data_IF_803066748974
#
_entry.id   IF_803066748974
#
_cell.length_a   1.000
_cell.length_b   1.000
_cell.length_c   1.000
_cell.angle_alpha   90.00
_cell.angle_beta   90.00
_cell.angle_gamma   90.00
#
_symmetry.space_group_name_H-M   'P 1'
#
loop_
_entity.id
_entity.type
_entity.pdbx_description
1 polymer ?
#
# COMPACT_ATOMS: atom_id res chain seq x y z
N UNK A 1 -13.90 -32.28 3.70
CA UNK A 1 -13.82 -31.22 3.08
C UNK A 1 -14.22 -29.95 4.43
N UNK A 2 -13.47 -28.88 4.11
CA UNK A 2 -13.10 -27.76 4.99
C UNK A 2 -14.55 -26.99 5.06
N UNK A 3 -14.48 -25.67 5.56
CA UNK A 3 -16.32 -24.74 4.94
C UNK A 3 -16.00 -24.01 3.73
N UNK A 4 -14.73 -23.34 3.62
CA UNK A 4 -14.48 -23.09 2.45
C UNK A 4 -14.20 -23.83 1.53
N UNK A 5 -14.12 -24.90 0.90
CA UNK A 5 -13.80 -25.81 0.33
C UNK A 5 -15.45 -26.22 0.11
N UNK A 6 -16.03 -26.54 0.53
CA UNK A 6 -17.45 -26.83 0.22
C UNK A 6 -18.34 -25.58 -0.08
N UNK A 7 -18.27 -24.51 0.10
CA UNK A 7 -18.44 -22.98 -0.28
C UNK A 7 -18.17 -22.45 -1.47
N UNK A 8 -17.01 -22.98 -1.70
CA UNK A 8 -16.37 -22.87 -3.35
C UNK A 8 -17.27 -23.85 -4.50
N UNK A 9 -17.29 -25.20 -3.99
CA UNK A 9 -17.83 -26.36 -4.67
C UNK A 9 -19.58 -25.28 -4.94
N UNK A 10 -20.00 -25.22 -3.77
CA UNK A 10 -21.63 -24.65 -3.54
C UNK A 10 -21.59 -23.57 -5.32
N UNK A 11 -20.90 -22.52 -5.15
CA UNK A 11 -20.46 -21.34 -5.83
C UNK A 11 -20.46 -21.90 -7.39
N UNK A 12 -19.18 -22.72 -7.25
CA UNK A 12 -18.22 -23.16 -9.28
C UNK A 12 -19.06 -23.96 -9.63
N UNK A 13 -19.89 -25.09 -9.05
CA UNK A 13 -19.72 -26.41 -9.60
C UNK A 13 -21.86 -26.62 -9.53
N UNK A 14 -22.28 -26.08 -8.51
CA UNK A 14 -23.84 -25.73 -8.53
C UNK A 14 -24.29 -24.07 -8.97
N UNK A 15 -23.54 -23.18 -9.39
CA UNK A 15 -23.75 -22.04 -9.62
C UNK A 15 -24.99 -21.60 -8.80
N UNK A 16 -24.77 -21.99 -8.07
CA UNK A 16 -25.92 -21.07 -6.70
C UNK A 16 -26.14 -20.05 -6.43
N UNK A 17 -26.88 -19.18 -6.39
CA UNK A 17 -26.81 -17.75 -5.80
C UNK A 17 -26.68 -17.67 -4.68
N UNK A 18 -26.01 -16.68 -4.63
CA UNK A 18 -25.48 -16.42 -3.11
C UNK A 18 -26.31 -16.07 -1.89
N UNK A 19 -26.45 -16.80 -0.67
CA UNK A 19 -27.69 -16.90 0.05
C UNK A 19 -29.10 -17.57 -0.47
N UNK A 20 -29.10 -18.16 -0.87
CA UNK A 20 -30.10 -19.03 -1.40
C UNK A 20 -29.78 -20.36 -0.67
N UNK A 21 -30.44 -20.96 -0.04
CA UNK A 21 -30.20 -22.11 0.76
C UNK A 21 -30.73 -23.66 -0.12
N UNK A 22 -29.79 -24.24 -0.57
CA UNK A 22 -29.86 -25.46 -1.45
C UNK A 22 -30.18 -26.33 -0.65
N UNK A 23 -31.19 -27.43 -1.31
CA UNK A 23 -31.08 -28.74 -0.25
C UNK A 23 -30.48 -29.83 -0.76
N UNK A 24 -29.48 -30.87 -0.75
CA UNK A 24 -28.69 -32.11 -1.16
C UNK A 24 -28.90 -33.10 -0.33
N UNK A 25 -29.20 -34.69 -0.91
CA UNK A 25 -29.03 -35.31 -0.56
C UNK A 25 -27.86 -36.19 -0.69
N UNK A 26 -27.39 -36.97 0.34
CA UNK A 26 -26.30 -37.94 0.09
C UNK A 26 -26.01 -39.32 0.53
N UNK A 27 -25.39 -39.89 0.10
CA UNK A 27 -25.43 -41.21 0.73
C UNK A 27 -23.27 -41.61 0.48
N UNK A 28 -23.65 -42.49 1.40
CA UNK A 28 -22.20 -43.27 0.62
C UNK A 28 -22.27 -45.17 0.51
N UNK A 29 -21.83 -45.37 -0.53
CA UNK A 29 -21.78 -46.25 -1.64
C UNK A 29 -20.22 -47.30 -1.01
N UNK A 30 -20.30 -48.14 -0.57
CA UNK A 30 -18.46 -48.90 -0.42
C UNK A 30 -18.96 -50.44 -1.40
N UNK A 31 -17.77 -50.32 -2.02
CA UNK A 31 -17.64 -51.64 -2.74
C UNK A 31 -16.41 -52.10 -2.81
N UNK A 32 -16.35 -53.42 -2.74
CA UNK A 32 -15.25 -53.89 -2.61
C UNK A 32 -14.10 -53.88 -4.39
N UNK A 33 -12.92 -53.65 -4.28
CA UNK A 33 -12.43 -53.07 -5.37
C UNK A 33 -12.20 -54.36 -6.27
N UNK A 34 -12.50 -54.69 -7.25
CA UNK A 34 -12.24 -56.03 -8.31
C UNK A 34 -14.16 -56.67 -8.16
N UNK A 35 -14.90 -56.40 -7.14
CA UNK A 35 -15.90 -57.21 -6.79
C UNK A 35 -17.14 -55.96 -7.02
N UNK A 36 -17.70 -55.62 -7.84
CA UNK A 36 -18.51 -54.78 -7.78
C UNK A 36 -19.93 -55.22 -7.49
N UNK A 37 -20.27 -56.66 -7.48
CA UNK A 37 -21.36 -57.21 -6.82
C UNK A 37 -21.48 -57.38 -5.23
N UNK A 38 -20.51 -56.96 -4.55
CA UNK A 38 -20.52 -56.47 -3.12
C UNK A 38 -20.56 -55.15 -2.66
N UNK A 39 -21.30 -54.40 -3.28
CA UNK A 39 -21.34 -53.19 -3.32
C UNK A 39 -22.57 -52.84 -2.16
N UNK A 40 -22.19 -51.62 -1.35
CA UNK A 40 -23.60 -51.61 0.32
C UNK A 40 -23.74 -49.90 -0.34
N UNK A 41 -25.21 -49.87 0.18
CA UNK A 41 -25.40 -48.27 0.21
C UNK A 41 -26.00 -47.81 1.17
N UNK A 42 -25.66 -47.09 1.84
CA UNK A 42 -26.33 -46.33 3.07
C UNK A 42 -27.43 -45.75 2.54
N UNK A 43 -28.53 -45.50 3.87
CA UNK A 43 -30.12 -44.72 3.96
C UNK A 43 -29.10 -43.18 2.90
N UNK A 44 -30.12 -42.58 2.40
CA UNK A 44 -29.70 -41.01 2.38
C UNK A 44 -29.68 -39.90 3.30
N UNK A 45 -29.25 -39.53 3.29
CA UNK A 45 -29.25 -38.06 4.25
C UNK A 45 -29.36 -37.47 3.52
N UNK A 46 -30.18 -36.02 4.36
CA UNK A 46 -31.22 -35.04 3.50
C UNK A 46 -30.12 -33.83 4.56
N UNK A 47 -29.81 -32.76 3.93
CA UNK A 47 -29.42 -31.42 4.84
C UNK A 47 -29.41 -30.20 3.64
N UNK A 48 -29.26 -29.03 4.53
CA UNK A 48 -29.26 -27.96 3.71
C UNK A 48 -28.20 -27.09 3.83
N UNK A 49 -27.68 -26.29 2.54
CA UNK A 49 -26.35 -25.73 2.80
C UNK A 49 -26.45 -24.17 1.99
N UNK A 50 -25.99 -23.42 2.83
CA UNK A 50 -26.86 -22.16 2.15
C UNK A 50 -25.11 -21.70 1.87
N UNK A 51 -24.49 -21.16 0.46
CA UNK A 51 -23.58 -20.66 0.32
C UNK A 51 -23.33 -19.14 0.74
N UNK A 52 -22.37 -18.81 1.32
CA UNK A 52 -22.21 -17.47 1.35
C UNK A 52 -20.94 -16.67 0.78
N UNK A 53 -20.92 -15.24 1.07
CA UNK A 53 -19.42 -14.55 0.33
C UNK A 53 -18.61 -14.30 2.03
N UNK A 54 -17.48 -14.93 1.81
CA UNK A 54 -16.70 -13.90 2.80
C UNK A 54 -16.32 -12.70 2.77
N UNK A 55 -16.69 -12.24 4.30
CA UNK A 55 -16.76 -10.48 3.98
C UNK A 55 -15.61 -10.01 4.93
N UNK A 56 -14.40 -9.18 4.02
CA UNK A 56 -13.40 -9.10 4.69
C UNK A 56 -14.08 -6.94 4.87
N UNK A 57 -14.42 -7.24 6.92
CA UNK A 57 -14.56 -6.01 6.79
C UNK A 57 -13.63 -4.39 6.91
N UNK A 58 -12.61 -4.82 6.59
CA UNK A 58 -10.96 -3.78 6.57
C UNK A 58 -10.26 -4.39 5.28
N UNK A 59 -9.51 -3.78 4.92
CA UNK A 59 -8.28 -3.48 4.38
C UNK A 59 -7.42 -2.72 4.23
N UNK A 60 -6.30 -2.71 4.61
CA UNK A 60 -5.28 -1.58 4.20
C UNK A 60 -3.91 -2.10 3.53
N UNK A 61 -3.73 -0.86 2.76
CA UNK A 61 -2.56 -0.87 1.50
C UNK A 61 -1.20 -0.42 3.01
N UNK A 62 0.04 -1.43 2.32
CA UNK A 62 1.20 -1.08 2.62
C UNK A 62 2.26 -0.88 1.06
N UNK A 63 3.10 -0.13 2.03
CA UNK A 63 4.41 -0.58 0.70
C UNK A 63 5.08 1.10 0.52
N UNK A 64 6.21 0.95 0.28
CA UNK A 64 7.25 1.72 -0.40
C UNK A 64 6.36 3.22 -0.78
N UNK A 65 5.34 2.21 -2.08
CA UNK A 65 4.65 4.24 -2.07
C UNK A 65 3.77 4.40 -1.81
N UNK A 66 3.55 3.86 -0.55
CA UNK A 66 2.38 4.32 0.55
C UNK A 66 3.13 5.43 1.51
N UNK A 67 2.28 6.58 1.84
CA UNK A 67 2.92 6.96 2.97
C UNK A 67 3.83 6.62 4.22
N UNK A 68 3.05 5.73 4.62
CA UNK A 68 3.25 4.87 5.93
C UNK A 68 4.15 3.74 5.48
N UNK A 69 4.56 3.33 4.15
CA UNK A 69 5.91 2.55 3.73
C UNK A 69 5.47 1.28 4.34
N UNK A 70 6.35 0.57 4.48
CA UNK A 70 6.36 -0.92 5.38
C UNK A 70 5.95 -1.09 6.36
N UNK A 71 5.51 0.28 7.41
CA UNK A 71 4.93 -0.27 8.75
C UNK A 71 3.72 -0.66 8.99
N UNK A 72 3.04 -1.47 9.36
CA UNK A 72 1.89 -2.06 9.96
C UNK A 72 1.10 -1.42 10.69
N UNK A 73 1.58 -0.42 11.61
CA UNK A 73 1.44 0.35 12.45
C UNK A 73 0.51 1.56 11.60
N UNK A 74 1.63 2.21 10.74
CA UNK A 74 1.17 3.45 10.14
C UNK A 74 0.03 2.62 8.63
N UNK A 75 -0.42 1.51 8.22
CA UNK A 75 -0.91 1.03 6.97
C UNK A 75 -2.32 2.21 6.86
N UNK A 76 -2.27 2.20 5.43
CA UNK A 76 -3.15 3.04 5.13
C UNK A 76 -4.28 2.34 5.11
N UNK A 77 -5.59 2.64 5.97
CA UNK A 77 -7.13 2.00 5.61
C UNK A 77 -7.44 2.58 3.90
N UNK A 78 -8.28 1.29 3.25
CA UNK A 78 -9.39 1.74 2.48
C UNK A 78 -10.78 1.75 2.53
N UNK A 79 -11.13 2.16 2.09
CA UNK A 79 -12.80 2.46 2.35
C UNK A 79 -13.83 1.23 1.25
N UNK A 80 -14.13 0.71 1.94
CA UNK A 80 -15.24 0.45 1.85
C UNK A 80 -16.43 0.42 0.68
N UNK A 81 -16.98 0.03 -0.52
CA UNK A 81 -17.89 0.41 -0.85
C UNK A 81 -19.38 -0.04 -0.95
N UNK A 82 -19.94 0.97 -0.81
CA UNK A 82 -21.98 0.59 -0.26
C UNK A 82 -22.01 -0.36 -1.55
N UNK A 83 -22.77 -1.38 -1.27
CA UNK A 83 -23.19 -2.17 -2.11
C UNK A 83 -22.19 -2.96 -3.28
N UNK A 84 -21.19 -2.85 -3.16
CA UNK A 84 -20.31 -4.12 -3.54
C UNK A 84 -19.69 -4.79 -2.99
N UNK A 85 -20.11 -6.02 -1.91
CA UNK A 85 -19.09 -6.91 -1.35
C UNK A 85 -17.82 -6.79 -1.56
N UNK A 86 -17.36 -7.12 -0.72
CA UNK A 86 -15.57 -7.02 -0.84
C UNK A 86 -15.25 -6.10 -1.70
N UNK A 87 -15.71 -5.37 -2.09
CA UNK A 87 -15.00 -3.60 -2.79
C UNK A 87 -14.63 -2.93 -2.02
N UNK A 88 -13.38 -2.58 -2.68
CA UNK A 88 -12.52 -1.62 -1.51
C UNK A 88 -12.17 -0.14 -2.60
N UNK A 89 -12.15 0.59 -2.23
CA UNK A 89 -11.24 1.95 -2.84
C UNK A 89 -10.26 2.89 -2.28
N UNK A 90 -9.29 3.42 -2.35
CA UNK A 90 -8.64 4.67 -2.20
C UNK A 90 -8.29 5.64 -3.18
N UNK A 91 -8.41 6.62 -2.69
CA UNK A 91 -7.66 7.96 -3.55
C UNK A 91 -6.55 9.15 -2.77
N UNK A 92 -5.51 9.27 -3.47
CA UNK A 92 -4.60 9.79 -3.06
C UNK A 92 -3.33 9.92 -3.35
N UNK A 93 -2.30 10.41 -2.38
CA UNK A 93 -1.16 10.31 -3.40
C UNK A 93 -0.46 9.09 -3.10
N UNK A 94 0.20 8.67 -4.24
CA UNK A 94 1.33 7.02 -4.30
C UNK A 94 2.58 7.86 -4.50
N UNK A 95 4.06 7.26 -3.63
CA UNK A 95 5.36 7.51 -4.33
C UNK A 95 5.72 6.72 -4.96
N UNK A 96 6.26 6.90 -5.80
CA UNK A 96 7.09 5.75 -6.49
C UNK A 96 7.58 4.28 -5.32
N UNK A 97 7.53 3.25 -5.62
CA UNK A 97 7.67 2.00 -4.94
C UNK A 97 6.82 0.65 -5.10
N UNK A 98 6.95 0.21 -4.35
CA UNK A 98 6.06 -1.17 -3.85
C UNK A 98 4.92 -0.92 -2.93
N UNK A 99 4.01 -1.74 -3.33
CA UNK A 99 2.44 -1.87 -2.86
C UNK A 99 2.08 -3.09 -2.31
N UNK A 100 1.04 -3.20 -1.59
CA UNK A 100 0.53 -4.80 -1.22
C UNK A 100 -0.71 -4.19 -0.32
N UNK A 101 -1.41 -4.84 -0.33
CA UNK A 101 -2.51 -5.12 0.75
C UNK A 101 -2.83 -6.33 1.99
N UNK A 102 -3.05 -5.60 3.18
CA UNK A 102 -3.11 -7.16 3.92
C UNK A 102 -4.37 -6.08 4.92
N UNK A 103 -5.20 -7.99 5.64
CA UNK A 103 -5.77 -7.75 6.23
C UNK A 103 -6.08 -7.43 7.86
N UNK A 104 -5.27 -7.08 8.10
CA UNK A 104 -4.81 -7.02 9.37
C UNK A 104 -3.54 -6.16 9.78
N UNK A 105 -3.41 -5.32 10.64
CA UNK A 105 -1.97 -4.32 11.25
C UNK A 105 -0.96 -5.32 11.90
N UNK A 106 -1.08 -6.44 12.35
CA UNK A 106 -0.56 -7.26 13.54
C UNK A 106 0.74 -8.22 12.70
N UNK A 107 0.36 -8.39 11.36
CA UNK A 107 1.55 -9.65 10.62
C UNK A 107 0.89 -9.02 8.71
N UNK A 108 1.86 -9.29 8.29
CA UNK A 108 2.09 -9.18 6.61
C UNK A 108 1.63 -10.16 5.79
N UNK A 109 0.72 -11.12 6.15
CA UNK A 109 0.08 -12.39 5.93
C UNK A 109 -1.16 -12.71 6.82
N UNK A 110 -2.25 -12.87 6.70
CA UNK A 110 -2.87 -13.09 4.90
C UNK A 110 -2.61 -11.87 4.59
N UNK A 111 -2.34 -11.48 3.11
CA UNK A 111 -2.68 -10.22 2.39
C UNK A 111 -2.70 -10.95 0.80
N UNK A 112 -3.53 -9.77 -0.09
CA UNK A 112 -4.08 -10.00 -1.52
C UNK A 112 -2.73 -9.16 -1.46
N UNK A 113 -1.66 -9.55 -3.14
CA UNK A 113 -0.69 -9.55 -3.87
C UNK A 113 -0.95 -8.96 -5.20
N UNK A 114 -0.01 -8.63 -5.93
CA UNK A 114 0.06 -8.70 -7.33
C UNK A 114 -0.25 -10.04 -8.17
N UNK A 115 -0.90 -10.37 -8.70
CA UNK A 115 -1.36 -11.84 -9.76
C UNK A 115 0.54 -11.62 -10.69
N UNK A 116 1.37 -13.20 -10.58
CA UNK A 116 2.50 -13.23 -11.27
C UNK A 116 2.14 -12.76 -13.10
N UNK A 117 0.82 -13.58 -12.99
CA UNK A 117 0.77 -13.13 -14.84
C UNK A 117 -0.41 -12.20 -14.67
N UNK A 118 -1.36 -11.39 -14.14
CA UNK A 118 -2.26 -10.52 -14.84
C UNK A 118 -1.81 -9.25 -13.87
N UNK A 119 -1.49 -7.99 -14.64
CA UNK A 119 -0.97 -7.08 -14.05
C UNK A 119 -2.58 -6.20 -13.21
N UNK A 120 -3.93 -6.68 -13.58
CA UNK A 120 -5.18 -6.02 -12.80
C UNK A 120 -6.01 -7.44 -12.46
N UNK A 121 -5.19 -8.02 -11.48
CA UNK A 121 -5.40 -8.93 -10.89
C UNK A 121 -4.62 -9.18 -9.44
N UNK A 122 -5.87 -9.28 -8.69
CA UNK A 122 -4.57 -9.67 -7.18
C UNK A 122 -4.68 -11.66 -6.73
N UNK A 123 -3.95 -11.88 -5.90
CA UNK A 123 -3.92 -13.58 -5.75
C UNK A 123 -3.31 -13.25 -3.98
N UNK A 124 -4.17 -13.77 -3.83
CA UNK A 124 -4.69 -14.38 -2.25
C UNK A 124 -3.10 -14.80 -1.32
N UNK A 125 -2.69 -14.61 -0.57
CA UNK A 125 -1.24 -14.70 -0.06
C UNK A 125 -1.52 -14.84 1.71
N UNK A 126 -1.89 -16.59 1.86
CA UNK A 126 -2.28 -17.04 3.10
C UNK A 126 -0.95 -17.09 4.14
N UNK A 127 0.73 -17.17 3.37
CA UNK A 127 1.66 -17.83 4.31
C UNK A 127 2.96 -16.77 4.00
N UNK A 128 3.80 -16.80 4.68
CA UNK A 128 5.21 -16.38 4.25
C UNK A 128 6.18 -17.61 3.21
N UNK A 129 5.46 -18.53 2.89
CA UNK A 129 5.85 -19.52 1.53
C UNK A 129 5.64 -19.42 0.46
N UNK A 130 4.94 -18.41 -0.01
CA UNK A 130 3.99 -18.50 -0.94
C UNK A 130 4.79 -17.25 -1.95
N UNK A 131 4.18 -16.69 -2.99
CA UNK A 131 5.22 -16.05 -4.03
C UNK A 131 4.29 -14.57 -3.31
N UNK A 132 5.40 -13.17 -3.20
CA UNK A 132 5.28 -12.27 -2.74
C UNK A 132 5.41 -10.83 -3.64
N UNK A 133 4.80 -11.39 -4.88
CA UNK A 133 4.83 -10.30 -5.73
C UNK A 133 3.97 -9.32 -5.41
N UNK A 134 4.43 -7.75 -5.96
CA UNK A 134 3.94 -6.66 -5.76
C UNK A 134 3.21 -5.78 -6.69
N UNK A 135 2.28 -4.54 -6.57
CA UNK A 135 2.03 -4.01 -7.42
C UNK A 135 3.33 -2.75 -7.54
N UNK A 136 3.72 -2.32 -8.34
CA UNK A 136 4.67 -1.44 -9.00
C UNK A 136 4.16 0.30 -9.46
N UNK A 137 4.69 1.09 -8.50
CA UNK A 137 4.02 2.36 -8.63
C UNK A 137 5.46 2.88 -9.15
N UNK A 138 5.38 3.43 -10.60
CA UNK A 138 6.76 3.70 -11.20
C UNK A 138 6.83 4.83 -10.83
N UNK A 139 5.87 6.24 -11.03
CA UNK A 139 5.84 7.56 -11.35
C UNK A 139 5.17 8.08 -10.23
N UNK A 140 5.40 8.73 -9.12
CA UNK A 140 4.61 9.48 -8.01
C UNK A 140 3.83 10.10 -8.63
N UNK A 141 2.48 10.12 -7.96
CA UNK A 141 0.86 11.06 -8.30
C UNK A 141 -0.22 10.78 -7.72
N UNK A 142 -1.17 11.85 -8.04
CA UNK A 142 -2.27 10.93 -7.35
C UNK A 142 -3.54 10.00 -8.38
N UNK A 143 -3.66 9.24 -7.47
CA UNK A 143 -4.03 7.65 -8.03
C UNK A 143 -4.86 7.38 -6.84
N UNK A 144 -5.96 7.08 -7.96
CA UNK A 144 -7.51 6.10 -7.18
C UNK A 144 -6.95 4.26 -7.60
N UNK A 145 -6.88 3.35 -6.41
CA UNK A 145 -6.93 2.30 -6.46
C UNK A 145 -8.45 1.62 -6.23
N UNK A 146 -9.13 0.90 -7.28
CA UNK A 146 -10.47 0.34 -7.02
C UNK A 146 -9.92 -1.00 -6.79
N UNK A 147 -10.43 -1.99 -5.87
CA UNK A 147 -10.41 -3.47 -5.96
C UNK A 147 -11.57 -4.43 -5.30
N UNK A 148 -11.74 -5.77 -5.72
CA UNK A 148 -12.72 -6.49 -5.07
C UNK A 148 -11.88 -7.76 -4.80
N UNK A 149 -12.14 -8.07 -3.95
CA UNK A 149 -11.45 -9.11 -3.07
C UNK A 149 -12.02 -10.37 -3.30
N UNK A 150 -13.24 -10.81 -4.00
CA UNK A 150 -14.43 -11.71 -4.27
C UNK A 150 -14.01 -11.84 -6.06
N UNK A 151 -13.39 -11.25 -6.99
CA UNK A 151 -13.24 -11.44 -7.74
C UNK A 151 -11.81 -11.16 -8.63
N UNK A 152 -11.38 -10.66 -7.27
CA UNK A 152 -9.96 -10.71 -7.48
C UNK A 152 -9.67 -9.75 -8.40
N UNK A 153 -10.51 -8.57 -8.62
CA UNK A 153 -9.86 -7.61 -9.60
C UNK A 153 -9.04 -6.39 -8.94
N UNK A 154 -8.52 -5.54 -9.82
CA UNK A 154 -7.81 -4.42 -9.28
C UNK A 154 -7.89 -3.41 -10.85
N UNK A 155 -7.99 -2.49 -10.31
CA UNK A 155 -7.76 -1.13 -11.01
C UNK A 155 -7.03 0.46 -10.00
N UNK A 156 -5.59 0.06 -10.87
CA UNK A 156 -4.85 1.72 -10.19
C UNK A 156 -4.86 2.50 -10.85
N UNK A 157 -5.27 3.98 -11.19
CA UNK A 157 -5.45 4.89 -12.38
C UNK A 157 -4.74 5.49 -11.83
N UNK A 158 -4.07 6.67 -12.61
CA UNK A 158 -3.81 7.48 -12.25
C UNK A 158 -4.34 8.65 -12.68
N UNK A 159 -4.99 9.73 -11.33
CA UNK A 159 -5.98 10.86 -11.55
C UNK A 159 -5.45 12.02 -12.57
N UNK A 160 -3.97 12.22 -12.67
CA UNK A 160 -3.18 13.14 -13.00
C UNK A 160 -3.30 14.26 -11.95
N UNK A 161 -2.79 15.70 -12.24
CA UNK A 161 -2.64 16.69 -12.19
C UNK A 161 -2.02 17.12 -10.91
N UNK A 162 -1.72 18.02 -9.59
CA UNK A 162 -0.61 18.45 -8.92
C UNK A 162 -0.45 17.57 -7.58
N UNK A 163 0.67 17.02 -8.17
CA UNK A 163 1.19 16.36 -6.84
C UNK A 163 0.82 16.52 -4.96
N UNK A 164 0.21 16.22 -4.18
CA UNK A 164 -0.08 16.80 -2.85
C UNK A 164 0.60 16.00 -1.62
N UNK A 165 2.08 16.90 -1.63
CA UNK A 165 2.64 15.93 -0.41
C UNK A 165 2.29 16.58 1.00
N UNK A 166 1.39 15.42 1.79
CA UNK A 166 1.27 15.58 2.82
C UNK A 166 2.06 15.57 3.69
N UNK A 167 2.84 15.05 4.01
CA UNK A 167 3.99 15.26 4.91
C UNK A 167 5.80 15.39 4.23
N UNK A 168 6.32 16.11 4.96
CA UNK A 168 8.46 16.51 4.39
C UNK A 168 9.01 16.42 5.64
N UNK A 169 9.97 16.05 5.56
CA UNK A 169 11.06 15.80 6.91
C UNK A 169 12.54 16.25 6.16
N UNK A 170 13.25 16.86 7.28
CA UNK A 170 14.46 17.03 7.18
C UNK A 170 15.31 16.01 7.39
N UNK A 171 16.50 15.58 6.15
CA UNK A 171 17.20 14.76 6.95
C UNK A 171 18.74 15.17 6.92
N UNK A 172 19.90 14.93 7.44
CA UNK A 172 21.49 14.82 7.03
C UNK A 172 22.16 15.43 8.42
N UNK A 173 23.71 15.65 8.00
CA UNK A 173 24.75 16.13 9.07
C UNK A 173 24.51 16.96 9.81
N UNK A 174 23.57 17.95 9.75
CA UNK A 174 22.77 19.57 9.84
C UNK A 174 21.85 19.35 11.09
N UNK A 175 21.01 17.75 10.68
CA UNK A 175 20.23 18.03 11.64
C UNK A 175 19.77 16.80 12.90
N UNK A 176 19.48 16.96 13.82
CA UNK A 176 19.34 16.44 15.28
C UNK A 176 19.44 15.05 14.99
N UNK A 177 18.87 14.31 13.82
CA UNK A 177 18.48 12.96 13.57
C UNK A 177 19.75 12.52 12.89
N UNK A 178 20.48 13.15 11.55
CA UNK A 178 21.52 13.04 11.00
C UNK A 178 20.89 12.16 9.75
N UNK A 179 21.44 11.42 9.28
CA UNK A 179 20.91 10.46 8.50
C UNK A 179 19.41 9.67 8.25
N UNK A 180 19.48 9.19 9.57
CA UNK A 180 18.40 8.54 9.98
C UNK A 180 17.19 8.84 9.51
N UNK A 181 16.38 8.08 8.99
CA UNK A 181 14.91 8.52 8.76
C UNK A 181 13.70 7.93 9.56
N UNK A 182 14.25 7.42 10.44
CA UNK A 182 13.47 7.27 11.76
C UNK A 182 13.87 8.56 12.42
N UNK A 183 14.89 9.20 12.65
CA UNK A 183 14.91 10.31 13.47
C UNK A 183 14.68 11.45 12.63
N UNK A 184 13.96 11.24 11.55
CA UNK A 184 14.35 12.61 10.54
C UNK A 184 13.44 13.72 10.95
N UNK A 185 13.73 15.03 11.12
CA UNK A 185 13.15 16.18 11.73
C UNK A 185 11.68 16.80 10.64
N UNK A 186 10.42 16.21 11.41
CA UNK A 186 9.32 17.17 10.24
C UNK A 186 9.15 18.38 10.24
N UNK A 187 9.10 18.92 8.84
CA UNK A 187 8.83 20.08 8.73
C UNK A 187 6.53 20.41 9.02
N UNK A 188 6.63 21.49 9.16
CA UNK A 188 5.56 21.87 9.54
C UNK A 188 5.18 22.67 8.12
N UNK A 189 3.66 21.69 7.41
CA UNK A 189 2.75 21.84 6.86
C UNK A 189 2.56 23.42 6.71
N UNK A 190 2.32 24.83 5.78
CA UNK A 190 1.73 25.89 6.21
C UNK A 190 0.32 25.91 5.26
N UNK A 191 -0.30 26.13 6.59
CA UNK A 191 -2.11 26.44 6.63
C UNK A 191 -2.45 26.94 4.76
N UNK A 192 -3.63 26.28 3.93
CA UNK A 192 -3.80 27.54 2.80
C UNK A 192 -2.74 27.63 1.50
N UNK A 193 -1.88 26.83 2.06
CA UNK A 193 -0.21 26.95 1.16
C UNK A 193 -0.37 25.50 0.87
N UNK A 194 -0.70 25.01 -0.33
CA UNK A 194 -0.17 23.43 -0.97
C UNK A 194 1.27 23.27 -1.05
N UNK A 195 1.54 22.33 -0.76
CA UNK A 195 2.92 22.02 -0.98
C UNK A 195 3.91 23.21 -0.29
N UNK A 196 3.39 23.68 0.81
CA UNK A 196 4.55 24.50 1.44
C UNK A 196 4.98 24.02 2.77
N UNK A 197 5.86 24.43 3.19
CA UNK A 197 6.15 23.77 4.96
C UNK A 197 7.41 24.75 5.28
N UNK A 198 7.05 24.77 6.64
CA UNK A 198 8.44 25.59 7.19
C UNK A 198 8.53 25.58 8.63
N UNK A 199 10.13 25.16 8.61
CA UNK A 199 10.37 24.71 9.87
C UNK A 199 11.53 25.97 10.51
N UNK A 200 11.57 25.90 11.90
CA UNK A 200 12.40 26.41 12.62
C UNK A 200 13.48 26.28 13.69
N UNK A 201 14.76 26.46 13.95
CA UNK A 201 14.80 25.85 14.78
C UNK A 201 16.92 26.07 14.79
N UNK A 202 17.32 25.21 15.62
CA UNK A 202 19.36 25.14 15.47
C UNK A 202 19.34 24.11 14.81
N UNK A 203 20.78 24.29 13.51
CA UNK A 203 20.58 23.24 12.74
C UNK A 203 22.53 22.92 13.42
N UNK A 204 23.20 22.13 13.09
CA UNK A 204 24.25 21.71 13.34
C UNK A 204 25.32 22.34 11.91
N UNK A 205 26.25 22.47 11.52
CA UNK A 205 27.47 22.13 10.72
C UNK A 205 27.45 21.18 9.96
N UNK A 206 27.26 20.99 8.84
CA UNK A 206 26.81 20.15 8.16
C UNK A 206 25.58 19.85 6.29
N UNK A 207 25.44 18.82 6.44
CA UNK A 207 24.53 18.54 5.03
C UNK A 207 23.28 18.49 5.29
N UNK A 208 22.08 19.27 4.53
CA UNK A 208 20.81 18.61 4.74
C UNK A 208 20.19 18.23 3.09
N UNK A 209 19.09 17.36 3.34
CA UNK A 209 18.28 17.15 2.08
C UNK A 209 16.63 16.95 2.90
N UNK A 210 15.49 16.88 1.74
CA UNK A 210 14.49 16.70 2.34
C UNK A 210 13.81 15.31 1.82
N UNK A 211 12.90 14.66 2.57
CA UNK A 211 12.28 13.35 2.18
C UNK A 211 10.87 13.95 2.48
N UNK A 212 10.07 12.68 1.17
CA UNK A 212 8.66 13.04 1.67
C UNK A 212 7.88 11.67 2.46
N UNK A 213 8.77 10.54 2.70
CA UNK A 213 8.64 9.85 3.70
C UNK A 213 10.04 8.99 4.71
N UNK A 214 9.47 8.51 5.87
CA UNK A 214 10.69 8.20 6.82
C UNK A 214 11.09 5.94 6.17
N UNK A 215 10.59 5.69 5.07
CA UNK A 215 10.41 4.42 4.76
C UNK A 215 11.75 3.95 3.92
N UNK A 216 11.83 5.14 2.93
CA UNK A 216 12.55 5.43 1.94
C UNK A 216 13.27 6.71 1.66
N UNK A 217 14.58 7.12 1.24
CA UNK A 217 15.04 7.97 0.91
C UNK A 217 14.94 8.70 -0.31
N UNK A 218 13.79 7.99 -1.01
CA UNK A 218 13.44 8.57 -2.53
C UNK A 218 11.72 8.65 -2.47
N UNK A 219 10.95 9.32 -2.84
CA UNK A 219 11.46 10.74 -3.95
C UNK A 219 11.85 11.65 -2.58
N UNK A 220 13.20 12.48 -2.79
CA UNK A 220 13.22 13.30 -2.20
C UNK A 220 13.95 14.58 -2.83
N UNK A 221 13.96 15.77 -2.45
CA UNK A 221 14.07 17.28 -2.66
C UNK A 221 15.53 17.49 -2.21
N UNK A 222 16.36 17.77 -2.99
CA UNK A 222 17.91 18.36 -2.86
C UNK A 222 18.15 19.85 -3.13
N UNK A 223 19.10 20.42 -3.06
CA UNK A 223 19.50 21.43 -3.64
C UNK A 223 19.48 21.14 -5.54
N UNK A 224 19.57 22.33 -6.15
CA UNK A 224 19.25 21.97 -7.59
C UNK A 224 20.64 22.89 -7.61
N UNK A 225 22.01 22.18 -8.34
CA UNK A 225 23.09 22.58 -8.69
C UNK A 225 23.16 23.81 -9.70
N UNK A 226 21.93 24.23 -10.07
CA UNK A 226 22.01 25.88 -11.17
C UNK A 226 21.51 26.65 -10.74
N UNK A 227 20.49 26.74 -9.85
CA UNK A 227 19.85 27.93 -8.64
C UNK A 227 19.94 27.89 -7.54
N UNK A 228 20.46 28.58 -7.09
CA UNK A 228 20.48 29.04 -5.57
C UNK A 228 19.73 28.94 -5.01
N UNK A 229 18.25 29.42 -4.88
CA UNK A 229 17.04 29.04 -4.15
C UNK A 229 16.35 28.18 -4.63
N UNK A 230 16.28 26.83 -5.04
CA UNK A 230 15.27 25.93 -5.62
C UNK A 230 16.03 24.56 -5.56
N UNK A 231 14.47 24.32 -5.21
CA UNK A 231 14.87 22.39 -5.33
C UNK A 231 14.82 21.45 -6.27
N UNK A 232 15.55 20.20 -6.33
CA UNK A 232 15.27 19.16 -7.53
C UNK A 232 15.01 18.43 -6.74
N UNK A 233 13.71 17.61 -7.38
CA UNK A 233 12.87 16.66 -7.17
C UNK A 233 14.32 14.91 -7.74
N UNK A 234 14.69 14.55 -6.79
CA UNK A 234 15.45 13.25 -7.00
C UNK A 234 14.49 11.67 -6.96
N UNK A 235 14.59 10.61 -8.01
CA UNK A 235 13.91 9.85 -7.42
C UNK A 235 14.98 8.71 -7.55
N UNK A 236 14.49 7.61 -7.21
CA UNK A 236 15.67 6.14 -6.68
C UNK A 236 15.86 6.10 -8.33
N UNK A 237 17.42 5.64 -7.69
CA UNK A 237 18.37 5.23 -9.07
C UNK A 237 19.10 6.77 -10.41
N UNK A 238 18.30 7.89 -9.79
CA UNK A 238 18.72 9.30 -9.80
C UNK A 238 20.19 9.86 -9.43
N UNK A 239 20.75 10.27 -9.82
CA UNK A 239 22.19 11.07 -9.07
C UNK A 239 21.86 11.84 -7.98
N UNK A 240 22.42 11.28 -7.14
CA UNK A 240 22.24 11.73 -5.71
C UNK A 240 23.20 12.75 -5.15
N UNK A 241 24.24 13.20 -5.72
CA UNK A 241 25.72 13.90 -5.21
C UNK A 241 25.60 15.01 -3.89
N UNK A 242 26.59 15.02 -3.53
CA UNK A 242 26.94 15.94 -2.88
C UNK A 242 26.86 17.08 -2.96
N UNK A 243 26.62 18.15 -4.06
CA UNK A 243 26.16 18.90 -4.87
C UNK A 243 24.08 19.10 -4.54
N UNK A 244 23.43 18.17 -4.31
CA UNK A 244 21.96 18.29 -4.62
C UNK A 244 21.76 18.47 -2.81
N UNK A 245 23.14 18.22 -1.98
CA UNK A 245 22.80 18.65 -0.44
C UNK A 245 22.95 20.73 -0.10
N UNK A 246 22.10 21.06 0.56
CA UNK A 246 22.30 22.06 1.42
C UNK A 246 23.61 22.04 2.45
N UNK A 247 24.28 22.57 2.02
CA UNK A 247 25.29 22.89 3.22
C UNK A 247 25.47 23.85 3.96
N UNK A 248 25.42 23.72 5.63
CA UNK A 248 24.54 24.55 6.45
C UNK A 248 25.92 24.78 7.45
N UNK A 249 26.12 25.91 8.05
CA UNK A 249 26.67 26.18 8.83
C UNK A 249 26.26 26.26 10.08
N UNK A 250 26.82 26.08 11.70
CA UNK A 250 26.33 26.28 12.57
C UNK A 250 25.40 27.95 13.31
N UNK A 251 23.90 27.25 13.34
CA UNK A 251 23.39 28.77 13.57
C UNK A 251 21.51 28.30 14.15
N UNK A 252 21.08 29.03 14.30
CA UNK A 252 19.64 29.13 14.20
C UNK A 252 18.56 29.13 12.81
N UNK A 253 17.85 28.86 12.08
CA UNK A 253 17.82 28.78 10.98
C UNK A 253 16.07 29.30 10.93
N UNK A 254 15.22 29.34 9.60
CA UNK A 254 14.63 29.53 9.95
C UNK A 254 14.34 29.09 7.89
N UNK A 255 13.48 27.86 7.62
CA UNK A 255 13.24 27.38 6.32
C UNK A 255 11.94 27.05 6.23
N UNK A 256 11.79 27.41 4.43
CA UNK A 256 10.58 27.61 3.87
C UNK A 256 10.88 26.70 2.60
N UNK A 257 9.92 26.72 2.12
CA UNK A 257 10.05 25.74 0.81
C UNK A 257 8.60 25.90 0.61
N UNK A 258 8.00 24.99 -1.03
CA UNK A 258 7.16 25.00 -1.85
C UNK A 258 7.84 24.08 -2.91
N UNK A 259 7.30 22.78 -2.75
CA UNK A 259 7.13 21.45 -3.83
C UNK A 259 6.81 21.62 -4.89
N UNK A 260 5.68 22.59 -5.36
CA UNK A 260 5.57 22.85 -6.62
C UNK A 260 6.04 23.15 -6.94
N UNK A 261 6.32 24.93 -6.47
CA UNK A 261 7.39 25.45 -7.49
C UNK A 261 8.84 25.29 -7.32
N UNK A 262 9.06 24.48 -6.34
CA UNK A 262 10.81 24.09 -6.29
C UNK A 262 11.42 25.11 -5.72
N UNK A 263 10.43 26.06 -4.83
CA UNK A 263 11.25 27.47 -4.26
C UNK A 263 11.56 26.97 -3.04
N UNK A 264 12.68 27.58 -2.42
CA UNK A 264 13.28 27.69 -1.00
C UNK A 264 13.81 28.32 -0.79
N UNK A 265 13.75 29.01 0.81
CA UNK A 265 14.19 30.21 1.57
C UNK A 265 14.99 29.32 3.12
N UNK A 266 15.83 29.66 2.94
CA UNK A 266 17.07 29.31 4.47
C UNK A 266 17.06 30.63 5.05
N UNK A 267 17.23 30.82 6.09
CA UNK A 267 17.47 32.55 6.12
C UNK A 267 17.68 32.32 7.73
N UNK A 268 18.76 32.23 8.21
CA UNK A 268 19.86 32.69 9.48
C UNK A 268 19.17 33.87 10.19
N UNK A 269 18.79 33.54 11.31
CA UNK A 269 18.15 34.25 12.60
C UNK A 269 18.69 34.60 13.28
#
# INVERSE_FOLDING_TARGET
>A
FNHKEMNDLLAEVWNSSLDETLEFEARVTAAVLGHEEFTQVSPVVTFKLTPYIERYLNLWMIGGATVGGWSLDNATPMESIEDEPNGFVWEGVLLSGELKFVLQKTSFVPSFNKDGEDENKLVYRESDDEPDEKFMISTPGNYRIKLNLSTLDIEITDLGGEMVYPNLWMIGSATTGGWSLDDATKMTPIADERNSFVWEGELKTGQLKFVTQQSNFYPSFGKDGNAENKLILINEGEHDGDENKFNIEHGNYRIRLNLSTLDIEITNN
#
